data_IF_130091301982
#
_entry.id   IF_130091301982
#
_cell.length_a   1.000
_cell.length_b   1.000
_cell.length_c   1.000
_cell.angle_alpha   90.00
_cell.angle_beta   90.00
_cell.angle_gamma   90.00
#
_symmetry.space_group_name_H-M   'P 1'
#
loop_
_entity.id
_entity.type
_entity.pdbx_description
1 polymer ?
#
# COMPACT_ATOMS: atom_id res chain seq x y z
N UNK A 1 -18.36 -14.38 22.33
CA UNK A 1 -17.42 -14.57 20.88
C UNK A 1 -16.61 -13.76 19.89
N UNK A 2 -15.69 -13.10 20.30
CA UNK A 2 -15.25 -12.15 19.69
C UNK A 2 -15.37 -12.44 18.28
N UNK A 3 -15.42 -11.53 17.23
CA UNK A 3 -16.06 -11.78 15.25
C UNK A 3 -14.29 -11.55 15.10
N UNK A 4 -14.35 -12.53 14.67
CA UNK A 4 -12.69 -13.38 13.75
C UNK A 4 -13.00 -12.40 12.78
N UNK A 5 -14.15 -11.62 12.31
CA UNK A 5 -13.87 -10.96 10.98
C UNK A 5 -13.33 -9.47 11.13
N UNK A 6 -13.29 -8.67 12.15
CA UNK A 6 -12.28 -7.30 12.51
C UNK A 6 -11.12 -8.16 12.06
N UNK A 7 -10.43 -9.19 12.74
CA UNK A 7 -9.31 -9.27 12.66
C UNK A 7 -8.38 -8.89 11.36
N UNK A 8 -9.19 -9.55 10.43
CA UNK A 8 -8.42 -9.69 9.41
C UNK A 8 -8.43 -8.63 8.32
N UNK A 9 -9.58 -7.47 8.09
CA UNK A 9 -9.15 -6.52 7.51
C UNK A 9 -8.54 -5.04 7.68
N UNK A 10 -7.99 -5.17 8.91
CA UNK A 10 -6.36 -4.64 9.66
C UNK A 10 -5.56 -5.08 8.84
N UNK A 11 -5.08 -6.23 9.09
CA UNK A 11 -3.80 -6.92 8.33
C UNK A 11 -3.31 -6.15 6.86
N UNK A 12 -4.33 -6.92 6.28
CA UNK A 12 -3.91 -5.78 4.56
C UNK A 12 -3.94 -4.68 4.56
N UNK A 13 -4.32 -3.98 4.70
CA UNK A 13 -4.52 -2.77 5.09
C UNK A 13 -3.68 -1.74 5.00
N UNK A 14 -3.05 -2.40 6.42
CA UNK A 14 -1.92 -2.01 7.16
C UNK A 14 -0.38 -2.30 6.40
N UNK A 15 -0.68 -3.32 6.04
CA UNK A 15 0.54 -3.95 4.72
C UNK A 15 0.77 -2.90 3.91
N UNK A 16 -0.22 -2.86 3.19
CA UNK A 16 -0.66 -2.46 1.82
C UNK A 16 -0.33 -0.44 2.18
N UNK A 17 -0.78 0.26 3.42
CA UNK A 17 0.14 1.49 3.79
C UNK A 17 1.52 1.19 3.85
N UNK A 18 2.26 0.59 4.60
CA UNK A 18 3.42 0.16 4.89
C UNK A 18 4.29 -0.16 3.45
N UNK A 19 3.74 -0.89 2.25
CA UNK A 19 4.19 -0.92 1.09
C UNK A 19 4.25 0.35 0.55
N UNK A 20 3.71 1.16 0.50
CA UNK A 20 3.20 2.52 0.28
C UNK A 20 4.52 3.31 0.94
N UNK A 21 4.24 3.35 2.44
CA UNK A 21 5.78 4.08 2.79
C UNK A 21 6.92 3.65 2.70
N UNK A 22 7.67 2.39 1.97
CA UNK A 22 8.31 1.91 1.63
C UNK A 22 8.77 2.08 0.41
N UNK A 23 8.20 2.38 -0.03
CA UNK A 23 8.37 3.06 -1.94
C UNK A 23 8.38 4.70 -1.91
N UNK A 24 7.45 5.26 -1.17
CA UNK A 24 8.27 6.57 -0.74
C UNK A 24 9.61 6.76 -0.44
N UNK A 25 9.66 5.85 0.47
CA UNK A 25 11.59 6.30 0.72
C UNK A 25 12.31 6.08 -0.42
N UNK A 26 11.96 4.98 -1.53
CA UNK A 26 12.64 4.65 -2.52
C UNK A 26 12.58 6.20 -3.63
N UNK A 27 11.11 7.03 -3.17
CA UNK A 27 10.97 8.43 -4.20
C UNK A 27 11.92 9.24 -3.68
N UNK A 28 11.47 9.17 -2.43
CA UNK A 28 12.10 10.46 -1.91
C UNK A 28 13.49 10.84 -1.97
N UNK A 29 14.19 9.66 -2.26
CA UNK A 29 15.44 9.33 -2.54
C UNK A 29 15.99 10.85 -3.99
N UNK A 30 15.02 10.14 -4.98
CA UNK A 30 15.02 10.63 -6.76
C UNK A 30 14.06 11.89 -6.45
N UNK A 31 13.55 12.10 -5.51
CA UNK A 31 12.84 13.64 -4.97
C UNK A 31 13.54 14.68 -5.36
N UNK A 32 15.22 14.59 -5.19
CA UNK A 32 15.88 15.77 -5.25
C UNK A 32 15.98 15.86 -6.25
N UNK A 33 15.65 15.01 -7.71
CA UNK A 33 16.71 15.15 -8.72
C UNK A 33 15.41 15.40 -9.66
N UNK A 34 14.40 15.47 -9.21
CA UNK A 34 12.94 15.88 -9.87
C UNK A 34 12.89 17.14 -9.75
N UNK A 35 12.92 18.10 -10.58
CA UNK A 35 12.90 19.63 -10.43
C UNK A 35 11.53 19.86 -10.19
N UNK A 36 10.67 19.25 -10.50
CA UNK A 36 9.40 19.92 -10.03
C UNK A 36 8.52 19.47 -8.76
N UNK A 37 8.68 18.21 -8.19
CA UNK A 37 8.49 17.86 -7.11
C UNK A 37 8.70 18.46 -5.90
N UNK A 38 8.19 18.77 -5.11
CA UNK A 38 8.68 19.75 -3.72
C UNK A 38 8.47 19.21 -2.50
N UNK A 39 6.93 18.43 -2.88
CA UNK A 39 7.20 17.74 -1.00
C UNK A 39 6.04 16.22 -1.36
N UNK A 40 6.19 15.43 -0.49
CA UNK A 40 5.00 13.80 -0.52
C UNK A 40 5.16 13.48 0.46
N UNK A 41 4.02 12.88 1.16
CA UNK A 41 3.37 12.61 1.83
C UNK A 41 2.01 11.52 2.11
N UNK A 42 2.58 10.84 2.85
CA UNK A 42 1.00 9.90 3.21
C UNK A 42 0.87 9.68 4.43
N UNK A 43 -0.41 9.36 3.97
CA UNK A 43 -1.77 9.87 5.30
C UNK A 43 -2.73 8.17 5.61
N UNK A 44 -3.08 8.33 6.75
CA UNK A 44 -3.90 7.21 6.74
C UNK A 44 -5.43 7.50 6.51
N UNK A 45 -6.38 6.75 7.12
CA UNK A 45 -7.84 7.24 6.60
C UNK A 45 -8.33 7.91 7.68
N UNK A 46 -7.35 8.43 8.60
CA UNK A 46 -7.71 9.48 10.07
C UNK A 46 -7.22 10.96 9.57
N UNK A 47 -6.13 10.81 8.56
CA UNK A 47 -5.27 11.56 7.85
C UNK A 47 -4.43 11.86 9.13
N UNK A 48 -3.73 11.14 9.59
CA UNK A 48 -2.42 11.18 10.11
C UNK A 48 -1.37 10.85 9.30
N UNK A 49 0.03 11.85 9.34
CA UNK A 49 0.82 11.51 8.29
C UNK A 49 1.41 10.27 8.73
N UNK A 50 2.06 9.28 8.14
CA UNK A 50 2.60 7.97 8.42
C UNK A 50 3.84 8.30 7.44
N UNK A 51 4.32 9.12 6.51
CA UNK A 51 5.44 9.46 6.16
C UNK A 51 5.49 10.89 5.46
N UNK A 52 6.54 11.36 5.38
CA UNK A 52 6.66 12.72 5.32
C UNK A 52 7.87 12.55 4.26
N UNK A 53 8.23 13.57 3.67
CA UNK A 53 9.79 14.49 3.12
C UNK A 53 9.55 15.38 1.90
N UNK A 54 10.24 16.27 2.14
CA UNK A 54 10.73 17.50 1.36
C UNK A 54 12.26 18.00 0.76
N UNK A 55 12.16 18.67 -0.37
CA UNK A 55 13.60 19.00 -1.06
C UNK A 55 14.50 19.71 0.12
N UNK A 56 13.39 20.95 0.80
CA UNK A 56 13.82 21.61 1.74
C UNK A 56 14.18 21.70 3.26
N UNK A 57 13.57 20.98 3.89
CA UNK A 57 13.14 20.46 5.68
C UNK A 57 12.53 19.89 5.95
N UNK A 58 11.70 19.23 5.24
CA UNK A 58 10.89 18.02 6.23
C UNK A 58 11.64 16.57 5.73
N UNK A 59 11.67 15.83 6.96
CA UNK A 59 12.34 14.59 7.00
C UNK A 59 11.38 13.82 7.84
N UNK A 60 11.28 12.61 7.44
CA UNK A 60 10.32 11.41 8.00
C UNK A 60 10.87 11.28 9.00
N UNK A 61 10.66 11.83 9.77
CA UNK A 61 10.65 11.59 11.88
C UNK A 61 9.36 11.94 12.19
N UNK A 62 9.16 11.98 13.66
CA UNK A 62 8.22 12.36 14.22
C UNK A 62 8.01 13.79 14.24
N UNK A 63 8.91 14.52 14.27
CA UNK A 63 8.72 16.44 13.96
C UNK A 63 8.46 16.65 12.64
N UNK A 64 8.80 16.07 11.82
CA UNK A 64 8.24 16.67 10.48
C UNK A 64 6.95 15.87 10.25
N UNK A 65 6.33 14.31 10.42
CA UNK A 65 4.96 14.30 10.44
C UNK A 65 4.28 15.50 11.25
N UNK A 66 4.39 15.44 12.32
CA UNK A 66 3.55 16.59 13.08
C UNK A 66 3.29 17.96 12.50
N UNK A 67 4.75 18.42 11.87
CA UNK A 67 4.41 19.44 11.04
C UNK A 67 3.47 19.41 9.82
N UNK A 68 3.42 18.69 8.99
CA UNK A 68 2.24 18.11 8.15
C UNK A 68 1.14 17.96 8.78
N UNK A 69 0.66 17.11 9.60
CA UNK A 69 -0.41 17.01 10.56
C UNK A 69 -1.09 18.68 10.88
N UNK A 70 -0.07 19.33 11.48
CA UNK A 70 -0.21 21.10 11.63
C UNK A 70 -0.97 21.99 10.71
N UNK A 71 0.10 21.63 9.62
CA UNK A 71 -0.16 22.07 8.20
C UNK A 71 -1.76 22.28 7.72
N UNK A 72 -1.99 20.58 7.57
CA UNK A 72 -3.39 20.04 7.48
C UNK A 72 -4.10 20.77 8.38
N UNK A 73 -3.78 20.93 9.74
CA UNK A 73 -5.44 21.88 10.17
C UNK A 73 -4.89 23.05 10.42
N UNK A 74 -4.18 23.66 9.79
CA UNK A 74 -4.22 25.22 9.63
C UNK A 74 -5.11 25.48 8.05
N UNK A 75 -4.82 24.40 7.19
CA UNK A 75 -5.86 24.55 6.08
C UNK A 75 -6.67 23.80 5.38
N UNK A 76 -8.44 23.98 6.33
CA UNK A 76 -9.21 23.01 6.01
C UNK A 76 -9.89 22.46 4.82
N UNK A 77 -9.22 23.62 3.94
CA UNK A 77 -9.83 23.05 2.36
C UNK A 77 -8.60 21.68 2.32
N UNK A 78 -7.27 21.54 2.95
CA UNK A 78 -6.85 20.35 2.27
C UNK A 78 -7.07 19.16 2.54
N UNK A 79 -7.84 19.18 4.49
CA UNK A 79 -8.31 17.94 4.95
C UNK A 79 -9.57 17.82 4.15
N UNK A 80 -10.91 19.16 4.09
CA UNK A 80 -12.28 18.58 3.38
C UNK A 80 -12.24 17.95 1.37
N UNK A 81 -10.85 18.12 0.86
CA UNK A 81 -9.94 17.27 -0.38
C UNK A 81 -9.80 16.15 -0.11
N UNK A 82 -9.15 15.99 1.35
CA UNK A 82 -8.41 14.92 1.24
C UNK A 82 -9.04 13.21 1.84
N UNK A 83 -10.79 14.05 2.64
CA UNK A 83 -11.92 13.20 2.99
C UNK A 83 -12.29 13.08 1.46
N UNK A 84 -12.65 13.67 0.81
CA UNK A 84 -13.38 13.70 -0.46
C UNK A 84 -12.74 12.58 -1.50
N UNK A 85 -10.91 12.22 -1.31
CA UNK A 85 -10.80 12.19 -1.77
C UNK A 85 -10.67 10.38 -1.04
N UNK A 86 -11.07 9.96 -0.01
CA UNK A 86 -10.77 9.03 0.49
C UNK A 86 -12.26 8.29 0.35
N UNK A 87 -13.50 9.28 0.79
CA UNK A 87 -14.72 8.96 -0.29
C UNK A 87 -15.22 8.24 -1.55
N UNK A 88 -14.49 9.32 -1.99
CA UNK A 88 -14.62 8.77 -3.89
C UNK A 88 -13.65 8.08 -4.30
N UNK A 89 -12.64 7.71 -3.73
CA UNK A 89 -11.54 6.82 -4.51
C UNK A 89 -11.23 7.65 -5.51
N UNK A 90 -11.41 8.84 -5.97
CA UNK A 90 -10.57 9.57 -7.29
C UNK A 90 -9.59 10.43 -6.33
N UNK A 91 -8.52 10.77 -7.77
CA UNK A 91 -7.85 11.97 -6.82
C UNK A 91 -7.95 12.98 -6.49
N UNK A 92 -7.79 14.26 -6.64
CA UNK A 92 -8.06 15.73 -6.82
C UNK A 92 -6.94 16.41 -6.33
N UNK A 93 -6.72 17.50 -7.43
CA UNK A 93 -6.14 18.43 -7.51
C UNK A 93 -6.00 19.59 -6.78
N UNK A 94 -5.15 20.44 -5.99
CA UNK A 94 -5.39 21.67 -4.59
C UNK A 94 -4.63 22.90 -5.23
N UNK A 95 -5.26 23.64 -5.47
CA UNK A 95 -4.16 24.92 -5.54
C UNK A 95 -3.76 25.40 -4.33
N UNK A 96 -2.58 25.28 -4.12
CA UNK A 96 -1.47 26.20 -2.75
C UNK A 96 -1.25 27.58 -3.08
N UNK A 97 -0.79 27.69 -3.97
CA UNK A 97 0.18 29.13 -4.17
C UNK A 97 -0.11 29.62 -5.86
N UNK A 98 0.17 30.41 -6.84
CA UNK A 98 0.65 30.97 -7.81
C UNK A 98 1.44 29.96 -8.20
N UNK A 99 2.46 29.53 -7.57
CA UNK A 99 2.90 28.92 -8.60
C UNK A 99 3.33 27.35 -8.16
N UNK A 100 2.60 26.50 -7.12
CA UNK A 100 2.41 25.33 -6.48
C UNK A 100 1.29 24.72 -6.35
N UNK A 101 1.12 23.58 -6.71
CA UNK A 101 -0.34 22.42 -6.44
C UNK A 101 0.02 20.93 -5.77
N UNK A 102 -0.86 21.06 -4.76
CA UNK A 102 -0.78 19.59 -4.10
C UNK A 102 -2.29 18.70 -5.39
N UNK A 103 -1.22 17.43 -5.47
CA UNK A 103 -2.45 16.38 -5.77
C UNK A 103 -2.39 15.38 -4.79
N UNK A 104 -3.45 15.16 -4.39
CA UNK A 104 -4.14 13.98 -3.58
C UNK A 104 -4.50 12.80 -4.17
N UNK A 105 -3.75 11.73 -3.69
CA UNK A 105 -4.53 10.36 -4.76
C UNK A 105 -4.73 9.30 -3.64
N UNK A 106 -5.51 8.23 -4.36
CA UNK A 106 -6.17 7.72 -2.78
C UNK A 106 -5.27 6.32 -3.24
N UNK A 107 -4.74 5.92 -1.68
CA UNK A 107 -4.44 4.59 -1.35
C UNK A 107 -5.55 3.60 -1.84
N UNK A 108 -5.34 2.93 -2.70
CA UNK A 108 -6.91 2.13 -2.67
C UNK A 108 -6.75 0.42 -2.02
N UNK A 109 -7.19 0.06 -0.63
CA UNK A 109 -7.31 -0.84 -0.45
C UNK A 109 -8.07 -2.19 -1.41
N UNK A 110 -8.25 -3.25 -0.53
CA UNK A 110 -9.67 -4.12 -1.58
C UNK A 110 -10.39 -3.60 -2.38
N UNK A 111 -11.90 -2.86 -0.84
CA UNK A 111 -12.70 -2.25 -1.41
C UNK A 111 -13.15 -0.57 -1.57
N UNK A 112 -11.78 -0.22 -0.64
CA UNK A 112 -12.05 1.41 -0.82
C UNK A 112 -10.85 1.81 -0.22
N UNK A 113 -11.11 2.64 -0.51
CA UNK A 113 -9.38 3.79 0.17
C UNK A 113 -8.96 3.51 1.42
N UNK A 114 -7.81 3.46 1.56
CA UNK A 114 -7.09 3.18 2.68
C UNK A 114 -6.23 4.21 3.38
N UNK A 115 -6.04 5.38 2.45
CA UNK A 115 -5.10 6.40 2.78
C UNK A 115 -5.20 7.22 1.41
N UNK A 116 -4.13 8.06 2.07
CA UNK A 116 -3.74 9.23 0.74
C UNK A 116 -2.30 9.52 0.59
N UNK A 117 -1.84 9.95 -0.46
CA UNK A 117 -0.50 10.39 -1.13
C UNK A 117 -0.62 11.64 -1.50
N UNK A 118 -0.32 12.56 -0.65
CA UNK A 118 -0.23 14.15 -1.34
C UNK A 118 1.15 14.36 -1.56
N UNK A 119 1.19 14.88 -2.67
CA UNK A 119 1.98 15.58 -3.47
C UNK A 119 1.95 17.02 -3.97
N UNK A 120 3.42 17.58 -3.40
CA UNK A 120 3.22 18.81 -3.46
C UNK A 120 4.39 19.18 -5.05
N UNK A 121 3.84 20.02 -5.93
CA UNK A 121 4.74 20.06 -6.95
C UNK A 121 4.59 21.66 -7.48
N UNK A 122 5.97 21.96 -8.33
CA UNK A 122 5.45 23.15 -8.65
C UNK A 122 4.80 23.38 -10.32
N UNK A 123 3.54 24.21 -10.56
CA UNK A 123 2.92 24.34 -11.24
C UNK A 123 2.43 25.43 -11.67
N UNK A 124 2.08 25.64 -12.97
CA UNK A 124 2.37 27.34 -13.33
C UNK A 124 0.51 27.99 -13.80
N UNK A 125 0.03 27.42 -12.46
CA UNK A 125 -1.28 27.39 -12.45
C UNK A 125 -2.35 27.24 -12.86
N UNK A 126 -2.40 26.09 -13.60
CA UNK A 126 -2.97 25.00 -14.56
C UNK A 126 -4.60 24.66 -13.83
N UNK A 127 -5.87 25.41 -14.09
CA UNK A 127 -6.55 25.16 -13.37
C UNK A 127 -7.57 23.77 -13.88
N UNK A 128 -7.02 23.32 -15.00
CA UNK A 128 -7.90 21.85 -15.12
C UNK A 128 -7.72 20.86 -14.33
N UNK A 129 -8.41 19.81 -13.82
CA UNK A 129 -8.65 18.92 -13.41
C UNK A 129 -7.59 17.50 -13.52
N UNK A 130 -7.80 17.75 -14.99
CA UNK A 130 -6.58 16.69 -15.61
C UNK A 130 -5.21 17.52 -15.91
N UNK A 131 -4.43 17.89 -15.39
CA UNK A 131 -3.07 18.77 -15.72
C UNK A 131 -2.40 17.65 -16.27
N UNK A 132 -1.52 17.78 -17.42
CA UNK A 132 -0.66 16.63 -17.82
C UNK A 132 0.43 15.91 -16.85
N UNK A 133 0.84 17.18 -15.66
CA UNK A 133 1.45 16.98 -14.57
C UNK A 133 0.56 15.66 -13.31
N UNK A 134 -0.32 15.63 -13.57
CA UNK A 134 -0.97 15.03 -12.66
C UNK A 134 -1.34 13.88 -12.95
N UNK A 135 -1.58 13.35 -14.44
CA UNK A 135 -1.66 12.02 -15.24
C UNK A 135 -0.01 11.76 -14.84
N UNK A 136 0.96 12.65 -15.60
CA UNK A 136 1.43 11.65 -15.09
C UNK A 136 2.69 11.44 -13.51
N UNK A 137 2.15 11.81 -12.75
CA UNK A 137 2.49 11.45 -11.20
C UNK A 137 1.91 10.32 -11.21
N UNK A 138 0.29 10.22 -10.91
CA UNK A 138 -0.43 9.04 -11.42
C UNK A 138 -0.04 7.56 -11.71
N UNK A 139 0.50 8.40 -13.08
CA UNK A 139 0.45 6.57 -13.57
C UNK A 139 2.33 6.20 -13.37
N UNK A 140 3.03 7.31 -13.22
CA UNK A 140 4.55 7.17 -12.24
C UNK A 140 4.26 6.18 -10.86
N UNK A 141 3.79 6.76 -10.14
CA UNK A 141 3.28 6.25 -9.07
C UNK A 141 2.48 4.85 -9.09
N UNK A 142 1.45 4.77 -9.72
CA UNK A 142 1.26 3.05 -9.96
C UNK A 142 2.12 2.12 -10.80
N UNK A 143 2.85 3.13 -11.90
CA UNK A 143 4.06 2.40 -12.31
C UNK A 143 4.80 1.48 -11.18
N UNK A 144 4.95 2.60 -10.47
CA UNK A 144 6.17 2.36 -9.32
C UNK A 144 5.57 1.53 -7.93
N UNK A 145 4.47 1.48 -7.68
CA UNK A 145 3.59 0.48 -6.92
C UNK A 145 3.25 -1.06 -7.66
N UNK A 146 3.27 -1.14 -8.89
CA UNK A 146 3.22 -2.31 -9.75
C UNK A 146 4.27 -3.56 -9.46
N UNK A 147 5.40 -2.32 -9.27
CA UNK A 147 7.30 -2.79 -10.10
C UNK A 147 7.56 -2.91 -8.36
N UNK A 148 7.11 -2.59 -7.70
CA UNK A 148 7.53 -2.54 -6.13
C UNK A 148 6.86 -4.13 -5.55
N UNK A 149 5.56 -3.82 -5.69
CA UNK A 149 4.41 -5.30 -5.62
C UNK A 149 5.30 -6.60 -6.12
N UNK A 150 5.55 -6.36 -7.52
CA UNK A 150 6.09 -7.74 -8.14
C UNK A 150 7.22 -7.97 -7.59
N UNK A 151 8.32 -6.98 -7.17
CA UNK A 151 10.08 -7.54 -6.64
C UNK A 151 9.74 -7.97 -5.24
N UNK A 152 8.87 -7.55 -4.44
CA UNK A 152 8.81 -7.89 -3.30
C UNK A 152 8.09 -9.39 -3.53
N UNK A 153 7.01 -9.64 -4.10
CA UNK A 153 6.66 -10.72 -4.03
C UNK A 153 7.78 -12.13 -4.68
N UNK A 154 8.21 -11.63 -5.78
CA UNK A 154 9.44 -12.04 -6.18
C UNK A 154 10.76 -12.43 -5.35
N UNK A 155 11.02 -11.63 -4.15
CA UNK A 155 11.64 -11.89 -3.46
C UNK A 155 11.35 -12.74 -2.14
N UNK A 156 9.81 -12.62 -1.91
CA UNK A 156 9.07 -13.46 -0.74
C UNK A 156 9.38 -14.92 -1.55
N UNK A 157 8.93 -15.21 -2.31
CA UNK A 157 9.32 -16.18 -3.67
C UNK A 157 10.47 -16.88 -3.61
N UNK A 158 11.61 -15.86 -3.88
CA UNK A 158 12.97 -16.45 -3.84
C UNK A 158 13.38 -16.98 -2.48
N UNK A 159 13.19 -16.25 -1.17
CA UNK A 159 13.23 -16.40 0.18
C UNK A 159 12.78 -17.88 0.75
N UNK A 160 11.47 -18.00 -0.30
CA UNK A 160 10.80 -19.09 0.40
C UNK A 160 11.15 -20.39 -0.82
N UNK A 161 11.71 -20.10 -1.74
CA UNK A 161 11.96 -21.43 -2.21
C UNK A 161 13.64 -21.59 -1.85
N UNK A 162 14.19 -21.00 -1.19
CA UNK A 162 16.05 -21.28 -0.46
C UNK A 162 15.20 -22.02 0.99
N UNK A 163 14.13 -21.87 1.56
CA UNK A 163 13.44 -22.75 2.82
C UNK A 163 13.12 -23.90 2.18
N UNK A 164 12.63 -23.46 1.16
CA UNK A 164 11.57 -25.33 0.46
C UNK A 164 13.42 -25.73 -0.17
N UNK A 165 13.92 -26.77 0.45
CA UNK A 165 15.15 -27.28 -0.37
C UNK A 165 14.52 -28.58 -0.69
N UNK A 166 13.53 -29.32 -0.30
CA UNK A 166 12.84 -30.37 -0.53
C UNK A 166 11.86 -31.25 -0.88
N UNK A 167 11.70 -32.08 -1.72
CA UNK A 167 9.88 -31.84 -2.33
C UNK A 167 8.89 -32.11 -1.02
N UNK A 168 9.28 -32.64 0.03
CA UNK A 168 8.39 -32.68 1.20
C UNK A 168 8.21 -31.31 1.94
N UNK A 169 9.40 -29.96 1.62
CA UNK A 169 9.24 -29.10 2.48
C UNK A 169 8.15 -28.16 1.34
N UNK A 170 7.99 -28.57 -0.26
CA UNK A 170 7.55 -27.89 -1.06
C UNK A 170 5.87 -28.54 -0.69
N UNK A 171 5.52 -29.75 -0.47
CA UNK A 171 4.23 -29.99 -0.40
C UNK A 171 3.82 -29.62 0.93
N UNK A 172 4.36 -29.58 2.36
CA UNK A 172 3.95 -28.67 3.33
C UNK A 172 3.54 -27.45 3.19
N UNK A 173 4.42 -27.04 2.34
CA UNK A 173 3.69 -25.73 2.14
C UNK A 173 2.51 -25.59 1.41
N UNK A 174 2.31 -26.19 -0.28
CA UNK A 174 1.43 -26.50 -0.52
C UNK A 174 -0.23 -26.59 -0.10
N UNK A 175 0.12 -27.65 1.18
CA UNK A 175 -1.08 -27.87 1.79
C UNK A 175 -1.13 -26.82 2.84
N UNK A 176 -0.20 -26.09 3.44
CA UNK A 176 -0.59 -25.17 4.70
C UNK A 176 -0.99 -24.12 3.50
N UNK A 177 -0.88 -23.50 2.82
CA UNK A 177 -1.21 -22.69 1.57
C UNK A 177 -2.76 -22.68 1.30
N UNK A 178 -2.97 -23.82 0.87
CA UNK A 178 -4.65 -24.04 0.43
C UNK A 178 -5.31 -24.84 1.32
N UNK A 179 -4.57 -24.83 2.97
CA UNK A 179 -5.34 -24.51 4.35
C UNK A 179 -5.42 -23.33 4.02
N UNK A 180 -4.89 -22.23 4.52
CA UNK A 180 -5.56 -21.03 4.60
C UNK A 180 -6.06 -20.26 3.70
N UNK A 181 -6.22 -20.71 2.57
CA UNK A 181 -7.43 -20.12 1.47
C UNK A 181 -8.32 -21.14 1.78
N UNK A 182 -8.69 -22.52 1.83
CA UNK A 182 -10.05 -22.82 2.52
C UNK A 182 -10.27 -23.17 3.39
N UNK A 183 -9.67 -22.14 4.19
CA UNK A 183 -10.46 -22.19 6.02
C UNK A 183 -10.04 -23.32 6.67
N UNK A 184 -9.48 -24.39 6.06
CA UNK A 184 -8.96 -25.47 6.14
C UNK A 184 -10.16 -26.63 6.48
N UNK A 185 -11.02 -26.17 5.69
CA UNK A 185 -11.90 -27.20 4.87
C UNK A 185 -11.43 -28.10 3.61
N UNK A 186 -11.25 -29.56 4.46
CA UNK A 186 -10.32 -30.35 3.91
C UNK A 186 -11.11 -31.13 2.39
N UNK A 187 -12.46 -30.78 2.52
CA UNK A 187 -13.11 -31.22 0.95
C UNK A 187 -12.79 -30.57 0.09
N UNK A 188 -12.63 -28.58 0.45
CA UNK A 188 -12.18 -28.15 -0.62
C UNK A 188 -10.30 -27.95 -1.07
N UNK A 189 -9.99 -28.04 0.03
CA UNK A 189 -8.36 -28.34 0.31
C UNK A 189 -8.21 -29.42 -0.71
N UNK A 190 -8.84 -30.72 -0.62
CA UNK A 190 -8.56 -31.90 -1.33
C UNK A 190 -8.83 -31.58 -2.91
N UNK A 191 -9.79 -31.11 -3.49
CA UNK A 191 -10.51 -30.57 -4.32
C UNK A 191 -9.27 -29.13 -5.47
N UNK A 192 -8.57 -28.30 -4.08
CA UNK A 192 -8.21 -27.37 -4.94
C UNK A 192 -6.73 -27.81 -5.19
N UNK A 193 -5.61 -29.04 -4.74
CA UNK A 193 -4.78 -30.06 -4.34
C UNK A 193 -4.49 -30.85 -5.29
N UNK A 194 -6.07 -31.22 -5.90
CA UNK A 194 -6.12 -32.22 -6.86
C UNK A 194 -5.83 -33.86 -6.12
N UNK A 195 -5.41 -33.86 -4.90
CA UNK A 195 -5.57 -35.27 -4.01
C UNK A 195 -6.59 -35.98 -3.41
N UNK A 196 -6.96 -37.21 -3.03
CA UNK A 196 -7.67 -38.03 -2.59
C UNK A 196 -7.76 -37.32 -1.01
N UNK A 197 -8.83 -37.47 -0.48
CA UNK A 197 -8.87 -36.79 0.93
C UNK A 197 -8.01 -38.02 1.96
N UNK A 198 -8.22 -38.88 1.42
CA UNK A 198 -7.14 -39.85 2.34
C UNK A 198 -5.72 -39.69 2.59
N UNK A 199 -5.22 -39.31 1.06
CA UNK A 199 -4.00 -39.11 1.33
C UNK A 199 -3.88 -37.29 1.48
N UNK A 200 -4.70 -36.57 1.52
CA UNK A 200 -4.58 -35.22 2.36
C UNK A 200 -4.49 -35.58 3.95
N UNK A 201 -5.23 -36.56 4.43
CA UNK A 201 -5.36 -36.65 6.20
C UNK A 201 -4.21 -37.80 5.87
N UNK A 202 -3.46 -38.56 5.74
CA UNK A 202 -2.25 -39.04 5.92
C UNK A 202 -1.17 -38.27 5.74
N UNK A 203 -1.14 -37.06 4.72
CA UNK A 203 -0.04 -36.15 4.64
C UNK A 203 -0.20 -35.27 5.78
N UNK A 204 -0.98 -35.03 6.16
CA UNK A 204 -1.62 -33.82 7.38
C UNK A 204 -0.59 -34.76 8.57
N UNK A 205 -0.92 -35.82 9.15
CA UNK A 205 -0.79 -36.37 9.87
C UNK A 205 0.50 -36.73 9.81
N UNK A 206 1.35 -36.93 8.89
CA UNK A 206 2.70 -37.12 8.34
C UNK A 206 3.39 -36.04 8.98
N UNK A 207 2.99 -34.56 8.71
CA UNK A 207 3.42 -33.59 8.44
C UNK A 207 3.43 -32.82 10.14
N UNK A 208 2.38 -33.51 11.43
CA UNK A 208 1.99 -33.04 12.17
C UNK A 208 1.11 -31.72 12.63
N UNK A 209 0.31 -31.65 11.53
CA UNK A 209 -1.08 -30.99 11.47
C UNK A 209 -2.34 -31.71 11.98
N UNK A 210 -2.59 -31.50 12.75
CA UNK A 210 -3.91 -31.34 13.58
C UNK A 210 -4.92 -31.14 12.98
#
# INVERSE_FOLDING_TARGET
MVNAREYFEGSDDLQKLQEMVNLMCYISMDLKEITCLESLAVFDRKLNAIFCESKEDLKNDKTGRSKVEEFIRLHPELSIAMKDVLKSGKHKKIHLSKDESLLALPVMGHKKPIGVVGIVYASDGCLHEECTADLLFKDVLEIFMTRYQEMRDKQTMAAMSCRLKTLEDYEKYAILETGKRCNWNISNMAKELEIGRNTLYQKLKKMGIN
#
